data_IF_236025833752
#
_entry.id   IF_236025833752
#
_cell.length_a   1.000
_cell.length_b   1.000
_cell.length_c   1.000
_cell.angle_alpha   90.00
_cell.angle_beta   90.00
_cell.angle_gamma   90.00
#
_symmetry.space_group_name_H-M   'P 1'
#
loop_
_entity.id
_entity.type
_entity.pdbx_description
1 polymer ?
#
# COMPACT_ATOMS: atom_id res chain seq x y z
N UNK A 1 19.21 -13.01 7.56
CA UNK A 1 17.95 -14.00 6.79
C UNK A 1 17.42 -12.80 6.70
N UNK A 2 17.24 -11.74 5.44
CA UNK A 2 16.45 -10.67 4.93
C UNK A 2 15.23 -11.24 4.80
N UNK A 3 13.66 -11.17 6.27
CA UNK A 3 12.74 -11.44 5.61
C UNK A 3 12.29 -10.53 5.08
N UNK A 4 12.70 -9.13 4.10
CA UNK A 4 12.09 -8.24 4.09
C UNK A 4 10.93 -8.63 2.58
N UNK A 5 11.07 -9.45 2.19
CA UNK A 5 10.06 -9.29 0.93
C UNK A 5 8.12 -10.08 0.92
N UNK A 6 8.10 -10.88 2.14
CA UNK A 6 6.74 -10.89 2.82
C UNK A 6 6.36 -9.35 3.56
N UNK A 7 6.81 -8.60 3.99
CA UNK A 7 6.20 -7.03 4.98
C UNK A 7 6.01 -6.36 3.55
N UNK A 8 6.62 -6.65 2.67
CA UNK A 8 5.88 -4.74 1.65
C UNK A 8 4.79 -5.65 0.86
N UNK A 9 4.37 -6.67 0.55
CA UNK A 9 3.18 -7.43 -0.42
C UNK A 9 1.55 -7.04 1.00
N UNK A 10 2.07 -7.11 2.27
CA UNK A 10 0.79 -6.78 3.21
C UNK A 10 0.85 -5.05 3.22
N UNK A 11 1.74 -4.06 3.04
CA UNK A 11 1.31 -2.92 2.89
C UNK A 11 0.67 -2.74 1.59
N UNK A 12 0.76 -3.04 1.04
CA UNK A 12 0.48 -3.11 -0.66
C UNK A 12 -1.33 -3.48 -0.51
N UNK A 13 -1.25 -4.71 0.13
CA UNK A 13 -3.16 -4.75 0.49
C UNK A 13 -3.60 -3.86 1.08
N UNK A 14 -2.87 -2.97 2.30
CA UNK A 14 -3.50 -2.12 3.34
C UNK A 14 -3.58 -0.79 2.44
N UNK A 15 -1.89 -0.40 1.25
CA UNK A 15 -2.53 0.78 0.53
C UNK A 15 -4.23 0.33 -0.78
N UNK A 16 -4.24 -0.71 -0.87
CA UNK A 16 -5.38 -0.73 -1.90
C UNK A 16 -6.71 -0.84 -1.53
N UNK A 17 -6.61 -1.27 0.07
CA UNK A 17 -8.04 -1.07 1.15
C UNK A 17 -7.82 0.79 1.43
N UNK A 18 -6.44 1.50 1.33
CA UNK A 18 -6.49 2.88 1.43
C UNK A 18 -7.67 3.67 0.54
N UNK A 19 -6.81 3.24 -1.21
CA UNK A 19 -7.46 3.89 -2.27
C UNK A 19 -9.03 3.05 -2.41
N UNK A 20 -9.68 2.44 -2.16
CA UNK A 20 -11.00 1.82 -2.13
C UNK A 20 -12.12 3.07 -1.40
N UNK A 21 -11.53 3.51 -0.04
CA UNK A 21 -11.72 4.09 1.09
C UNK A 21 -11.99 5.43 0.17
N UNK A 22 -10.77 6.38 -0.19
CA UNK A 22 -10.83 7.44 -1.19
C UNK A 22 -11.75 7.44 -2.31
N UNK A 23 -11.67 6.57 -2.98
CA UNK A 23 -12.93 6.60 -3.94
C UNK A 23 -14.11 6.12 -3.76
N UNK A 24 -14.68 5.85 -2.74
CA UNK A 24 -15.71 5.73 -1.88
C UNK A 24 -15.72 7.13 -1.25
N UNK A 25 -15.48 7.86 -1.40
CA UNK A 25 -15.17 9.24 -0.28
C UNK A 25 -15.56 8.92 0.73
N UNK A 26 -14.75 8.21 1.72
CA UNK A 26 -14.65 7.91 3.43
C UNK A 26 -13.36 8.52 3.67
N UNK A 27 -13.01 9.90 3.37
CA UNK A 27 -12.07 10.81 3.49
C UNK A 27 -11.72 10.48 5.34
N UNK A 28 -12.56 10.54 6.40
CA UNK A 28 -12.13 9.95 7.49
C UNK A 28 -11.69 8.94 8.41
N UNK A 29 -12.09 7.14 7.23
CA UNK A 29 -11.51 6.32 7.60
C UNK A 29 -10.10 6.08 6.20
N UNK A 30 -10.27 6.63 5.48
CA UNK A 30 -9.32 6.77 5.14
C UNK A 30 -7.60 7.41 5.30
N UNK A 31 -7.80 8.59 5.90
CA UNK A 31 -6.93 9.21 6.62
C UNK A 31 -6.27 8.49 8.08
N UNK A 32 -7.39 7.89 8.61
CA UNK A 32 -7.16 7.06 9.93
C UNK A 32 -5.73 5.71 8.93
N UNK A 33 -6.58 5.17 8.29
CA UNK A 33 -6.32 3.88 7.22
C UNK A 33 -4.55 4.58 6.93
N UNK A 34 -4.48 5.59 6.41
CA UNK A 34 -3.17 6.38 5.68
C UNK A 34 -2.66 6.35 7.38
N UNK A 35 -3.06 7.02 7.96
CA UNK A 35 -1.66 7.23 9.11
C UNK A 35 -1.39 5.59 10.17
N UNK A 36 -2.08 4.59 10.07
CA UNK A 36 -2.03 3.60 10.36
C UNK A 36 -0.93 2.87 9.48
N UNK A 37 -0.66 3.06 8.40
CA UNK A 37 0.38 2.13 7.19
C UNK A 37 1.13 3.19 7.07
N UNK A 38 1.18 4.90 7.69
CA UNK A 38 2.35 5.33 7.54
C UNK A 38 3.69 5.19 9.12
N UNK A 39 2.74 4.82 10.13
CA UNK A 39 3.56 4.39 11.44
C UNK A 39 4.21 2.86 11.00
N UNK A 40 2.98 2.41 10.14
CA UNK A 40 3.53 0.65 10.02
C UNK A 40 4.96 0.96 9.18
N UNK A 41 4.79 1.45 8.55
CA UNK A 41 5.73 1.60 7.34
C UNK A 41 7.44 1.85 7.97
N UNK A 42 7.19 3.34 8.97
CA UNK A 42 8.17 3.89 10.00
C UNK A 42 9.29 2.35 10.63
N UNK A 43 8.45 1.27 10.92
CA UNK A 43 8.99 0.22 11.89
C UNK A 43 9.82 -0.57 11.00
N UNK A 44 9.17 -0.12 9.47
CA UNK A 44 10.17 -1.32 8.73
C UNK A 44 11.10 -0.75 8.06
N UNK A 45 11.66 0.67 8.29
CA UNK A 45 11.97 1.44 7.26
C UNK A 45 11.89 1.56 5.53
N UNK A 46 10.60 2.10 5.73
CA UNK A 46 9.74 2.13 4.25
C UNK A 46 9.55 3.37 4.56
N UNK A 47 9.05 4.21 3.86
CA UNK A 47 8.67 5.33 3.49
C UNK A 47 7.49 5.44 2.49
N UNK A 48 6.12 5.94 2.59
CA UNK A 48 5.17 6.33 1.94
C UNK A 48 5.11 5.73 0.67
N UNK A 49 5.98 7.14 -0.60
CA UNK A 49 6.97 7.08 -1.81
C UNK A 49 6.98 5.25 -1.83
N UNK A 50 8.20 4.64 -0.94
CA UNK A 50 8.58 2.95 -1.63
C UNK A 50 7.37 2.16 -1.57
N UNK A 51 5.72 2.40 -1.03
CA UNK A 51 4.88 1.54 -1.10
C UNK A 51 4.09 2.02 -2.67
N UNK A 52 3.38 3.41 -2.60
CA UNK A 52 3.41 4.05 -3.95
C UNK A 52 3.80 3.62 -5.14
N UNK A 53 5.79 3.52 -4.92
CA UNK A 53 6.21 2.82 -6.24
C UNK A 53 5.95 1.56 -6.24
N UNK A 54 6.29 0.56 -5.11
CA UNK A 54 5.77 -0.87 -5.32
C UNK A 54 4.63 -0.91 -5.57
N UNK A 55 3.95 -0.18 -5.07
CA UNK A 55 2.22 -0.69 -5.89
C UNK A 55 2.30 -0.47 -7.14
N UNK A 56 2.61 1.03 -7.85
CA UNK A 56 2.77 0.20 -9.61
C UNK A 56 3.81 -0.39 -10.08
N UNK A 57 4.85 -0.83 -9.48
CA UNK A 57 5.89 -1.72 -10.10
C UNK A 57 4.71 -3.43 -9.62
N UNK A 58 4.17 -3.34 -8.84
CA UNK A 58 3.17 -4.28 -8.67
C UNK A 58 1.94 -4.67 -9.88
N UNK A 59 1.65 -3.57 -10.22
CA UNK A 59 0.72 -3.36 -11.16
C UNK A 59 1.05 -3.56 -12.66
N UNK A 60 2.06 -2.96 -12.91
CA UNK A 60 2.32 -3.36 -14.22
C UNK A 60 3.10 -5.03 -14.28
N UNK A 61 2.90 -5.86 -12.91
CA UNK A 61 3.68 -7.14 -13.12
C UNK A 61 2.35 -8.56 -12.78
N UNK A 62 0.87 -7.74 -13.19
CA UNK A 62 -0.15 -8.35 -13.39
C UNK A 62 -0.75 -7.99 -14.81
N UNK A 63 -0.45 -8.35 -16.09
CA UNK A 63 -0.90 -8.18 -17.09
C UNK A 63 -2.37 -8.86 -17.46
N UNK A 64 -3.01 -8.33 -16.01
CA UNK A 64 -4.43 -8.92 -16.04
C UNK A 64 -5.71 -8.02 -16.65
N UNK A 65 -4.82 -6.97 -16.69
CA UNK A 65 -5.82 -5.61 -17.14
C UNK A 65 -6.09 -5.26 -18.44
N UNK A 66 -5.99 -6.65 -19.46
CA UNK A 66 -6.11 -6.35 -20.76
C UNK A 66 -7.42 -7.20 -21.66
N UNK A 67 -8.63 -7.22 -20.95
CA UNK A 67 -9.79 -7.59 -22.16
C UNK A 67 -10.77 -6.82 -21.55
#
# INVERSE_FOLDING_TARGET
MTNSTPSLLVWIAEYQKYLALVDQGSATDADALKTEIVEGLSWVDLSWEDLEVAFSLQREQDPSDHA
#
